data_IF_442514824406
#
_entry.id   IF_442514824406
#
_cell.length_a   1.000
_cell.length_b   1.000
_cell.length_c   1.000
_cell.angle_alpha   90.00
_cell.angle_beta   90.00
_cell.angle_gamma   90.00
#
_symmetry.space_group_name_H-M   'P 1'
#
loop_
_entity.id
_entity.type
_entity.pdbx_description
1 polymer ?
#
# COMPACT_ATOMS: atom_id res chain seq x y z
N UNK A 1 -12.89 48.86 23.22
CA UNK A 1 -13.89 47.87 23.18
C UNK A 1 -13.35 46.84 21.95
N UNK A 2 -11.95 46.05 21.79
CA UNK A 2 -11.57 45.32 20.51
C UNK A 2 -12.46 44.12 20.49
N UNK A 3 -12.63 43.65 19.12
CA UNK A 3 -13.55 42.71 18.53
C UNK A 3 -13.45 41.19 19.28
N UNK A 4 -12.08 41.47 19.00
CA UNK A 4 -11.32 40.57 20.34
C UNK A 4 -11.83 39.93 21.60
N UNK A 5 -11.53 41.25 22.26
CA UNK A 5 -12.37 41.07 24.05
C UNK A 5 -13.90 40.80 23.89
N UNK A 6 -14.56 41.15 22.95
CA UNK A 6 -15.50 40.85 22.94
C UNK A 6 -16.18 39.67 22.83
N UNK A 7 -15.43 38.84 21.62
CA UNK A 7 -15.48 37.33 21.16
C UNK A 7 -14.70 36.14 22.05
N UNK A 8 -13.49 36.45 23.35
CA UNK A 8 -13.63 36.20 24.22
C UNK A 8 -14.41 36.13 25.65
N UNK A 9 -15.03 37.05 25.35
CA UNK A 9 -15.74 37.35 26.42
C UNK A 9 -17.53 36.11 26.70
N UNK A 10 -17.80 36.32 25.18
CA UNK A 10 -18.65 35.49 24.40
C UNK A 10 -18.36 34.05 24.82
N UNK A 11 -17.01 33.74 24.59
CA UNK A 11 -16.62 32.06 24.43
C UNK A 11 -16.70 31.83 26.11
N UNK A 12 -16.35 32.94 26.47
CA UNK A 12 -16.51 32.65 28.43
C UNK A 12 -17.55 32.21 28.62
N UNK A 13 -18.57 33.00 28.64
CA UNK A 13 -19.74 32.79 28.68
C UNK A 13 -20.66 31.54 28.89
N UNK A 14 -20.03 30.67 27.84
CA UNK A 14 -20.70 29.46 27.39
C UNK A 14 -19.69 28.56 27.11
N UNK A 15 -18.76 28.28 27.76
CA UNK A 15 -17.56 27.42 28.01
C UNK A 15 -17.84 25.95 27.44
N UNK A 16 -19.03 25.51 28.07
CA UNK A 16 -19.09 23.59 27.30
C UNK A 16 -19.81 23.92 25.82
N UNK A 17 -20.53 24.96 25.35
CA UNK A 17 -20.69 25.31 23.59
C UNK A 17 -19.51 25.24 23.04
N UNK A 18 -18.74 26.77 23.54
CA UNK A 18 -17.49 26.84 23.03
C UNK A 18 -16.54 25.56 22.72
N UNK A 19 -16.26 25.07 23.92
CA UNK A 19 -15.54 23.69 23.83
C UNK A 19 -15.90 22.55 22.84
N UNK A 20 -17.24 22.32 22.64
CA UNK A 20 -17.67 21.46 21.79
C UNK A 20 -17.94 21.66 20.43
N UNK A 21 -18.20 23.02 20.22
CA UNK A 21 -17.97 23.51 18.28
C UNK A 21 -16.48 23.17 18.15
N UNK A 22 -15.65 23.62 18.94
CA UNK A 22 -14.63 23.99 18.95
C UNK A 22 -13.57 22.65 18.71
N UNK A 23 -14.27 21.67 19.20
CA UNK A 23 -13.50 20.43 19.32
C UNK A 23 -14.13 19.86 17.75
N UNK A 24 -15.23 20.03 17.60
CA UNK A 24 -15.59 19.60 16.29
C UNK A 24 -14.93 20.05 14.78
N UNK A 25 -14.99 21.31 14.98
CA UNK A 25 -14.34 21.70 13.99
C UNK A 25 -12.55 21.32 14.06
N UNK A 26 -12.32 21.46 14.93
CA UNK A 26 -10.59 20.45 14.96
C UNK A 26 -10.60 19.24 15.01
N UNK A 27 -11.40 18.24 15.09
CA UNK A 27 -11.36 17.04 14.63
C UNK A 27 -11.98 16.79 13.34
N UNK A 28 -12.77 17.69 12.57
CA UNK A 28 -13.22 17.08 10.96
C UNK A 28 -11.83 17.98 10.45
N UNK A 29 -10.95 18.97 10.54
CA UNK A 29 -10.10 19.45 9.91
C UNK A 29 -8.89 18.54 10.29
N UNK A 30 -8.51 18.04 11.39
CA UNK A 30 -7.34 16.86 11.80
C UNK A 30 -7.87 15.92 10.73
N UNK A 31 -9.00 15.26 10.86
CA UNK A 31 -9.62 14.08 9.92
C UNK A 31 -9.26 14.74 8.61
N UNK A 32 -9.65 15.33 7.63
CA UNK A 32 -9.31 15.54 6.43
C UNK A 32 -8.15 16.08 5.88
N UNK A 33 -7.32 16.24 6.81
CA UNK A 33 -5.87 16.26 6.89
C UNK A 33 -5.62 15.30 6.85
N UNK A 34 -5.41 14.63 8.18
CA UNK A 34 -5.27 12.75 7.97
C UNK A 34 -5.53 12.13 6.33
N UNK A 35 -7.11 12.18 5.68
CA UNK A 35 -7.42 11.84 4.83
C UNK A 35 -6.19 12.29 4.02
N UNK A 36 -6.03 13.37 3.56
CA UNK A 36 -5.06 14.20 2.20
C UNK A 36 -3.28 13.42 2.88
N UNK A 37 -3.17 13.69 3.56
CA UNK A 37 -1.80 13.08 3.98
C UNK A 37 -2.15 11.17 3.42
N UNK A 38 -3.04 10.64 4.09
CA UNK A 38 -2.98 9.31 3.76
C UNK A 38 -3.21 9.30 2.12
N UNK A 39 -3.94 9.43 1.68
CA UNK A 39 -4.16 9.71 -0.11
C UNK A 39 -2.51 9.85 -0.64
N UNK A 40 -1.71 10.88 0.23
CA UNK A 40 -1.05 11.68 -0.91
C UNK A 40 0.25 10.26 -0.52
N UNK A 41 0.27 9.62 0.95
CA UNK A 41 1.38 8.47 0.94
C UNK A 41 1.19 7.24 0.38
N UNK A 42 -0.10 7.02 0.14
CA UNK A 42 -0.32 6.26 -1.08
C UNK A 42 -0.09 6.32 -2.57
N UNK A 43 -0.11 7.45 -3.09
CA UNK A 43 0.32 7.41 -4.11
C UNK A 43 1.45 8.11 -4.13
N UNK A 44 2.81 8.21 -3.16
CA UNK A 44 4.07 8.43 -3.48
C UNK A 44 4.88 6.90 -3.71
N UNK A 45 5.97 7.24 -4.64
CA UNK A 45 6.91 6.84 -4.80
C UNK A 45 7.75 5.96 -3.75
N UNK A 46 7.71 4.85 -3.39
CA UNK A 46 8.63 4.59 -2.23
C UNK A 46 10.03 4.55 -2.10
N UNK A 47 10.54 3.94 -3.36
CA UNK A 47 12.02 4.20 -4.05
C UNK A 47 12.11 4.47 -5.36
N UNK A 48 12.81 5.36 -5.26
CA UNK A 48 13.78 6.00 -7.13
C UNK A 48 13.79 4.52 -7.78
N UNK A 49 13.88 3.48 -7.04
CA UNK A 49 14.58 2.24 -8.63
C UNK A 49 12.98 1.79 -8.72
N UNK A 50 12.04 2.11 -8.02
CA UNK A 50 10.37 1.41 -9.16
C UNK A 50 10.63 2.45 -10.34
N UNK A 51 10.92 3.53 -10.48
CA UNK A 51 10.67 4.07 -11.64
C UNK A 51 12.03 3.35 -12.42
N UNK A 52 12.40 2.27 -12.66
CA UNK A 52 12.89 2.08 -13.69
C UNK A 52 12.36 0.24 -13.58
N UNK A 53 11.52 -0.11 -13.13
CA UNK A 53 10.94 -1.39 -12.84
C UNK A 53 9.48 -1.66 -13.78
N UNK A 54 9.42 -2.51 -14.07
CA UNK A 54 7.76 -3.15 -14.81
C UNK A 54 7.46 -4.38 -14.42
N UNK A 55 6.04 -4.45 -14.62
CA UNK A 55 5.70 -5.87 -13.96
C UNK A 55 5.08 -6.27 -15.57
N UNK A 56 5.19 -7.82 -15.43
CA UNK A 56 4.44 -8.39 -17.29
C UNK A 56 3.50 -8.94 -16.32
N UNK A 57 2.14 -9.33 -15.99
CA UNK A 57 1.52 -10.24 -15.90
C UNK A 57 0.34 -11.07 -16.73
N UNK A 58 -0.41 -11.92 -16.35
CA UNK A 58 -1.61 -12.44 -17.38
C UNK A 58 -2.87 -11.34 -17.49
N UNK A 59 -2.74 -10.62 -19.03
CA UNK A 59 -4.42 -10.51 -18.88
C UNK A 59 -5.55 -10.00 -18.56
N UNK A 60 -5.65 -11.78 -18.28
CA UNK A 60 -6.92 -12.40 -17.42
C UNK A 60 -7.52 -12.25 -16.10
N UNK A 61 -5.71 -12.25 -15.70
CA UNK A 61 -6.28 -12.35 -13.93
C UNK A 61 -5.13 -12.15 -13.61
N UNK A 62 -4.72 -11.18 -12.15
CA UNK A 62 -3.89 -11.27 -11.82
C UNK A 62 -2.87 -12.61 -10.76
N UNK A 63 -3.95 -13.65 -10.50
CA UNK A 63 -3.85 -15.04 -10.29
C UNK A 63 -3.35 -16.15 -11.25
N UNK A 64 -3.43 -15.64 -12.71
CA UNK A 64 -2.97 -16.58 -13.38
C UNK A 64 -1.67 -16.64 -14.18
N UNK A 65 -0.96 -17.48 -14.60
CA UNK A 65 -0.01 -17.45 -14.37
C UNK A 65 0.70 -17.79 -15.98
N UNK A 66 1.60 -17.11 -16.27
CA UNK A 66 2.68 -16.95 -17.52
C UNK A 66 3.65 -18.18 -18.04
N UNK A 67 3.29 -18.64 -18.78
CA UNK A 67 4.52 -19.60 -19.19
C UNK A 67 6.13 -18.73 -19.20
N UNK A 68 6.62 -19.58 -18.67
CA UNK A 68 8.43 -19.33 -18.63
C UNK A 68 8.86 -19.09 -19.60
N UNK A 69 8.40 -19.88 -20.55
CA UNK A 69 8.94 -19.29 -21.82
C UNK A 69 9.07 -18.12 -22.54
N UNK A 70 8.19 -16.87 -21.77
CA UNK A 70 8.41 -15.93 -21.94
C UNK A 70 9.55 -14.87 -21.35
N UNK A 71 10.00 -15.33 -20.71
CA UNK A 71 11.20 -14.86 -19.96
C UNK A 71 12.09 -14.48 -21.33
N UNK A 72 12.69 -15.24 -22.15
CA UNK A 72 13.15 -15.52 -22.78
C UNK A 72 12.94 -14.20 -24.13
N UNK A 73 11.67 -13.61 -24.35
CA UNK A 73 10.87 -13.16 -25.24
C UNK A 73 11.40 -11.49 -24.80
N UNK A 74 11.21 -11.37 -23.18
CA UNK A 74 11.24 -10.41 -22.62
C UNK A 74 12.59 -9.90 -22.25
N UNK A 75 13.43 -10.91 -21.86
CA UNK A 75 14.71 -10.63 -22.10
C UNK A 75 15.43 -9.97 -23.67
N UNK A 76 15.05 -10.62 -24.64
CA UNK A 76 15.46 -9.80 -25.53
C UNK A 76 14.86 -8.73 -26.27
N UNK A 77 13.88 -7.81 -25.38
CA UNK A 77 13.44 -6.38 -25.89
C UNK A 77 14.44 -5.56 -25.33
N UNK A 78 15.08 -4.74 -26.49
CA UNK A 78 16.10 -3.84 -26.15
C UNK A 78 15.75 -2.85 -25.38
N UNK A 79 16.78 -2.60 -24.30
CA UNK A 79 16.87 -1.82 -23.26
C UNK A 79 16.56 -2.50 -22.01
N UNK A 80 16.15 -3.55 -21.95
CA UNK A 80 15.64 -4.33 -20.58
C UNK A 80 16.90 -5.21 -20.43
N UNK A 81 17.44 -4.70 -18.78
CA UNK A 81 19.03 -4.85 -18.18
C UNK A 81 18.50 -6.32 -17.32
N UNK A 82 17.44 -6.43 -16.76
CA UNK A 82 17.24 -8.06 -16.10
C UNK A 82 15.64 -8.32 -15.88
N UNK A 83 15.74 -9.96 -15.84
CA UNK A 83 14.44 -10.13 -15.91
C UNK A 83 14.40 -11.44 -14.60
N UNK A 84 13.09 -11.17 -14.00
CA UNK A 84 12.98 -12.05 -12.29
C UNK A 84 11.82 -12.55 -12.68
N UNK A 85 11.33 -14.44 -12.78
CA UNK A 85 10.26 -14.67 -12.79
C UNK A 85 10.46 -14.77 -10.88
N UNK A 86 8.70 -14.65 -11.07
CA UNK A 86 8.07 -14.36 -9.09
C UNK A 86 6.86 -14.46 -9.14
N UNK A 87 7.08 -15.34 -7.87
CA UNK A 87 5.32 -16.33 -7.58
C UNK A 87 4.84 -15.99 -6.24
N UNK A 88 3.63 -15.95 -6.20
CA UNK A 88 3.16 -15.37 -4.50
C UNK A 88 2.16 -16.49 -4.33
N UNK A 89 2.12 -16.49 -3.11
CA UNK A 89 1.26 -17.67 -2.55
C UNK A 89 0.39 -17.06 -1.16
N UNK A 90 -0.25 -17.29 -0.28
CA UNK A 90 -0.58 -16.65 1.30
C UNK A 90 -0.57 -17.98 1.55
N UNK A 91 0.02 -18.13 2.74
CA UNK A 91 -0.01 -19.33 3.89
C UNK A 91 -0.13 -18.17 5.42
N UNK A 92 -0.88 -19.77 6.35
CA UNK A 92 -0.85 -18.95 7.29
C UNK A 92 -0.15 -19.56 8.65
N UNK A 93 0.43 -19.04 9.29
CA UNK A 93 1.25 -18.88 10.51
C UNK A 93 0.37 -19.29 11.54
N UNK A 94 0.62 -20.62 12.53
CA UNK A 94 -0.16 -21.01 13.31
C UNK A 94 -1.64 -21.78 13.01
N UNK A 95 -2.44 -20.80 12.61
CA UNK A 95 -3.84 -20.27 12.14
C UNK A 95 -4.62 -19.72 11.59
N UNK A 96 -5.59 -19.51 10.91
CA UNK A 96 -6.25 -18.95 9.47
C UNK A 96 -6.30 -17.31 10.11
N UNK A 97 -6.25 -17.35 11.10
CA UNK A 97 -6.66 -15.90 11.70
C UNK A 97 -6.18 -15.02 10.39
N UNK A 98 -7.00 -13.89 10.15
CA UNK A 98 -6.00 -12.57 9.38
C UNK A 98 -4.70 -12.27 9.59
N UNK A 99 -4.87 -11.84 10.82
CA UNK A 99 -3.09 -11.46 11.17
C UNK A 99 -2.18 -12.51 11.21
N UNK A 100 -2.53 -13.99 10.70
CA UNK A 100 -1.43 -14.62 10.82
C UNK A 100 -1.44 -15.06 9.54
N UNK A 101 -1.74 -14.33 8.29
CA UNK A 101 -1.43 -14.45 6.91
C UNK A 101 -0.40 -14.07 6.80
N UNK A 102 0.66 -15.14 5.72
CA UNK A 102 1.82 -14.29 5.62
C UNK A 102 2.13 -14.47 3.81
N UNK A 103 2.29 -13.13 3.38
CA UNK A 103 2.61 -13.25 1.57
C UNK A 103 3.72 -13.95 1.50
N UNK A 104 3.72 -15.14 0.94
CA UNK A 104 4.82 -15.95 0.90
C UNK A 104 4.97 -15.35 -1.06
N UNK A 105 6.37 -14.91 -1.41
CA UNK A 105 6.54 -14.58 -2.74
C UNK A 105 7.79 -15.57 -3.04
N UNK A 106 8.07 -15.68 -4.18
CA UNK A 106 9.19 -16.71 -4.45
C UNK A 106 9.96 -15.89 -5.86
N UNK A 107 11.33 -16.19 -5.68
CA UNK A 107 12.49 -15.55 -7.14
C UNK A 107 13.57 -16.47 -6.83
N UNK A 108 14.24 -16.25 -8.45
CA UNK A 108 15.54 -17.01 -8.14
C UNK A 108 16.65 -15.48 -7.22
N UNK A 109 17.23 -16.22 -5.97
CA UNK A 109 17.38 -15.26 -4.79
C UNK A 109 18.90 -13.98 -5.61
N UNK A 110 19.80 -14.20 -6.33
CA UNK A 110 20.70 -13.49 -7.05
C UNK A 110 20.24 -12.68 -7.62
N UNK A 111 19.32 -12.58 -9.11
CA UNK A 111 18.65 -11.98 -9.35
C UNK A 111 17.80 -11.00 -9.32
N UNK A 112 16.56 -11.72 -7.88
CA UNK A 112 16.04 -10.83 -7.32
C UNK A 112 16.65 -9.61 -6.55
N UNK A 113 17.77 -9.87 -6.13
CA UNK A 113 18.62 -9.20 -5.05
C UNK A 113 19.04 -8.01 -6.12
N UNK A 114 19.50 -7.99 -7.58
CA UNK A 114 20.03 -7.21 -8.37
C UNK A 114 18.74 -6.17 -9.08
N UNK A 115 17.36 -6.74 -8.70
CA UNK A 115 16.17 -5.70 -9.25
C UNK A 115 15.40 -5.42 -8.39
N UNK A 116 15.33 -5.86 -7.36
CA UNK A 116 15.03 -5.18 -5.71
C UNK A 116 15.72 -4.83 -5.29
N UNK A 117 16.53 -3.44 -5.66
CA UNK A 117 17.68 -2.53 -5.18
C UNK A 117 17.53 -2.09 -3.91
N UNK A 118 16.27 -2.10 -3.22
CA UNK A 118 15.70 -1.50 -2.05
C UNK A 118 15.76 -2.47 -1.15
N UNK A 119 16.08 -4.10 -1.12
CA UNK A 119 16.14 -5.17 -0.19
C UNK A 119 17.08 -4.56 0.93
N UNK A 120 18.51 -3.85 0.25
CA UNK A 120 19.64 -4.19 1.24
C UNK A 120 19.56 -4.78 2.33
N UNK A 121 19.68 -5.97 1.77
CA UNK A 121 20.64 -7.11 2.74
C UNK A 121 21.78 -7.24 2.77
N UNK A 122 22.11 -7.10 4.30
CA UNK A 122 23.55 -7.47 4.66
C UNK A 122 24.01 -8.44 4.26
N UNK A 123 25.46 -8.12 3.37
CA UNK A 123 26.34 -8.99 2.70
C UNK A 123 26.23 -10.76 3.31
N UNK A 124 26.57 -11.10 4.46
CA UNK A 124 26.41 -12.11 4.79
C UNK A 124 25.54 -12.85 5.18
N UNK A 125 24.07 -12.04 5.35
CA UNK A 125 23.18 -12.52 5.32
C UNK A 125 22.41 -13.09 4.20
N UNK A 126 22.31 -12.18 3.48
CA UNK A 126 22.58 -12.09 1.39
C UNK A 126 22.96 -13.41 1.01
N UNK A 127 23.89 -13.81 1.41
CA UNK A 127 25.28 -14.83 1.22
C UNK A 127 23.98 -16.01 2.12
N UNK A 128 24.13 -15.64 3.34
CA UNK A 128 23.21 -17.07 3.88
C UNK A 128 21.84 -17.76 3.57
N UNK A 129 21.15 -16.86 2.79
CA UNK A 129 20.14 -16.65 2.02
C UNK A 129 20.20 -17.58 0.72
N UNK A 130 21.31 -16.85 0.16
CA UNK A 130 21.54 -17.49 -1.39
C UNK A 130 22.03 -19.04 -1.28
N UNK A 131 22.55 -19.47 0.05
CA UNK A 131 23.58 -20.42 0.18
C UNK A 131 22.28 -21.69 1.10
N UNK A 132 21.49 -21.19 1.21
CA UNK A 132 20.37 -22.30 1.75
C UNK A 132 19.03 -22.29 0.99
N UNK A 133 19.08 -23.38 0.00
CA UNK A 133 18.17 -23.75 -1.09
C UNK A 133 16.23 -23.46 -0.54
N UNK A 134 16.48 -23.51 0.72
CA UNK A 134 14.92 -24.11 1.69
C UNK A 134 14.89 -22.64 2.72
N UNK A 135 15.91 -21.88 2.24
CA UNK A 135 16.54 -20.68 3.77
C UNK A 135 15.09 -19.21 3.38
N UNK A 136 14.60 -18.37 3.74
CA UNK A 136 14.11 -17.66 3.98
C UNK A 136 14.70 -16.32 3.87
N UNK A 137 14.00 -15.24 3.51
CA UNK A 137 14.38 -14.03 3.59
C UNK A 137 13.46 -13.00 4.10
N UNK A 138 12.95 -12.37 4.97
CA UNK A 138 11.84 -11.72 5.87
C UNK A 138 11.54 -10.34 5.45
N UNK A 139 10.85 -10.01 5.24
CA UNK A 139 10.59 -8.15 5.63
C UNK A 139 10.24 -8.06 6.95
N UNK A 140 10.89 -6.81 7.62
CA UNK A 140 11.17 -6.52 9.15
C UNK A 140 9.68 -6.17 9.41
N UNK A 141 8.31 -5.72 8.63
CA UNK A 141 7.58 -5.65 9.73
C UNK A 141 6.53 -6.93 9.49
N UNK A 142 6.54 -8.03 8.62
CA UNK A 142 6.43 -9.28 9.36
C UNK A 142 7.00 -9.81 9.99
N UNK A 143 8.92 -9.73 10.07
CA UNK A 143 9.40 -10.59 11.47
C UNK A 143 9.02 -9.40 12.31
N UNK A 144 8.65 -8.69 12.88
CA UNK A 144 8.26 -7.58 14.15
C UNK A 144 7.02 -8.28 14.72
N UNK A 145 5.80 -8.11 13.39
CA UNK A 145 4.48 -8.60 13.41
C UNK A 145 4.39 -10.10 14.24
N UNK A 146 5.32 -10.91 13.58
CA UNK A 146 5.02 -12.49 13.78
C UNK A 146 6.37 -12.78 15.59
N UNK A 147 6.80 -12.03 15.42
CA UNK A 147 8.46 -12.22 16.52
C UNK A 147 9.33 -12.57 16.19
N UNK A 148 9.59 -13.01 14.91
CA UNK A 148 10.35 -13.87 14.19
C UNK A 148 11.59 -12.98 14.05
N UNK A 149 12.52 -13.95 14.79
CA UNK A 149 13.96 -13.97 14.24
C UNK A 149 14.93 -14.22 13.20
N UNK A 150 16.16 -13.84 13.31
CA UNK A 150 17.31 -14.66 12.39
C UNK A 150 17.67 -15.57 12.78
N UNK A 151 17.54 -16.75 11.90
CA UNK A 151 17.76 -18.55 12.46
C UNK A 151 16.49 -19.44 12.93
N UNK A 152 14.75 -18.53 12.82
CA UNK A 152 13.84 -19.29 13.11
C UNK A 152 13.70 -20.36 12.01
N UNK A 153 13.24 -21.63 13.08
CA UNK A 153 12.71 -22.32 11.62
C UNK A 153 11.16 -21.93 11.99
N UNK A 154 10.66 -21.98 11.24
CA UNK A 154 9.26 -21.57 10.35
C UNK A 154 8.93 -22.28 9.42
N UNK A 155 7.39 -22.73 10.52
CA UNK A 155 6.30 -23.66 9.95
C UNK A 155 4.93 -22.98 9.33
N UNK A 156 4.55 -22.80 8.06
CA UNK A 156 3.60 -22.26 7.05
C UNK A 156 2.40 -23.29 7.20
N UNK A 157 1.09 -23.21 7.04
CA UNK A 157 0.16 -24.01 6.37
C UNK A 157 -0.03 -23.05 4.76
N UNK A 158 0.19 -24.38 4.29
CA UNK A 158 -0.30 -23.44 2.50
C UNK A 158 -1.06 -23.73 1.74
N UNK A 159 -1.41 -23.56 0.65
CA UNK A 159 -2.41 -24.18 -0.47
C UNK A 159 -1.37 -25.14 -1.42
N UNK A 160 -0.06 -25.95 -0.75
CA UNK A 160 0.44 -26.70 -1.63
C UNK A 160 0.23 -28.00 -1.69
N UNK A 161 0.64 -28.75 -2.22
CA UNK A 161 0.17 -30.59 -2.04
C UNK A 161 0.82 -31.11 -0.69
N UNK A 162 1.31 -31.48 0.38
CA UNK A 162 1.57 -31.24 1.22
C UNK A 162 1.60 -30.25 2.20
N UNK A 163 0.67 -29.37 1.96
CA UNK A 163 -0.11 -28.27 2.75
C UNK A 163 0.95 -28.11 3.75
N UNK A 164 1.97 -27.48 3.82
CA UNK A 164 2.92 -27.02 4.63
C UNK A 164 4.34 -26.42 4.15
N UNK A 165 5.07 -25.41 4.59
CA UNK A 165 5.96 -24.62 3.88
C UNK A 165 6.96 -24.48 4.68
N UNK A 166 7.86 -25.49 5.09
CA UNK A 166 9.16 -24.82 6.07
C UNK A 166 10.26 -24.46 5.63
N UNK A 167 11.23 -23.51 6.13
CA UNK A 167 12.18 -22.67 6.37
C UNK A 167 12.51 -21.93 7.01
N UNK A 168 13.78 -21.38 7.17
CA UNK A 168 14.19 -20.73 7.87
C UNK A 168 14.84 -19.34 7.96
N UNK A 169 15.12 -18.63 8.80
CA UNK A 169 15.04 -17.41 8.56
C UNK A 169 16.80 -16.91 8.03
N UNK A 170 17.27 -16.68 7.32
CA UNK A 170 18.44 -16.53 6.57
C UNK A 170 19.18 -15.05 6.80
N UNK A 171 17.92 -14.18 6.17
CA UNK A 171 17.86 -12.47 6.21
C UNK A 171 16.54 -11.83 6.42
N UNK A 172 16.78 -10.83 6.90
CA UNK A 172 16.09 -9.53 7.09
C UNK A 172 16.50 -8.41 6.07
N UNK A 173 15.28 -8.22 5.10
CA UNK A 173 15.65 -6.97 4.36
C UNK A 173 15.61 -5.51 5.19
N UNK A 174 16.32 -4.90 4.37
CA UNK A 174 16.67 -3.27 4.58
C UNK A 174 15.37 -2.67 5.23
N UNK A 175 14.92 -2.61 4.16
CA UNK A 175 13.61 -1.94 3.82
C UNK A 175 12.61 -2.20 4.62
N UNK A 176 12.19 -1.07 5.32
CA UNK A 176 11.46 -1.42 6.53
C UNK A 176 9.85 -1.41 6.60
N UNK A 177 9.39 -0.94 4.99
CA UNK A 177 7.80 -1.16 4.94
C UNK A 177 7.62 -2.38 4.29
N UNK A 178 8.66 -3.60 4.25
CA UNK A 178 8.48 -4.70 3.88
C UNK A 178 7.55 -5.80 4.78
N UNK A 179 6.59 -6.11 4.29
CA UNK A 179 5.98 -7.48 5.15
C UNK A 179 5.76 -8.72 4.11
N UNK A 180 6.54 -9.25 3.41
CA UNK A 180 6.83 -10.15 2.80
C UNK A 180 7.72 -11.65 3.14
N UNK A 181 7.55 -12.52 3.03
CA UNK A 181 8.37 -13.91 3.23
C UNK A 181 8.85 -14.14 1.45
N UNK A 182 10.37 -13.81 1.71
CA UNK A 182 10.83 -14.36 0.45
C UNK A 182 11.44 -15.64 0.34
N UNK A 183 11.27 -16.87 -0.76
CA UNK A 183 12.15 -18.24 -1.15
C UNK A 183 12.22 -18.08 -1.84
N UNK A 184 13.28 -19.33 -1.87
CA UNK A 184 13.94 -19.49 -3.49
C UNK A 184 12.52 -20.16 -4.69
N UNK A 185 12.47 -19.75 -5.49
CA UNK A 185 11.71 -20.15 -6.50
C UNK A 185 11.81 -21.64 -6.86
N UNK A 186 13.27 -22.06 -6.97
CA UNK A 186 13.34 -23.63 -6.78
C UNK A 186 12.41 -24.38 -5.87
N UNK A 187 12.51 -23.97 -4.46
CA UNK A 187 12.13 -24.08 -3.54
C UNK A 187 10.82 -24.32 -3.35
N UNK A 188 10.10 -23.33 -4.35
CA UNK A 188 8.64 -23.15 -4.35
C UNK A 188 8.17 -23.96 -5.23
N UNK A 189 8.74 -23.78 -6.28
CA UNK A 189 8.42 -24.85 -7.44
C UNK A 189 8.27 -26.44 -7.48
N UNK A 190 8.95 -26.90 -6.36
CA UNK A 190 9.19 -28.09 -6.18
C UNK A 190 8.09 -28.20 -4.74
N UNK A 191 7.32 -27.56 -4.48
CA UNK A 191 6.52 -27.61 -3.16
C UNK A 191 4.77 -27.51 -4.15
N UNK A 192 4.87 -26.48 -4.91
CA UNK A 192 3.93 -26.42 -5.88
C UNK A 192 3.86 -27.48 -7.07
N UNK A 193 4.40 -28.00 -7.54
CA UNK A 193 4.63 -28.53 -8.69
C UNK A 193 4.56 -27.70 -10.15
N UNK A 194 4.70 -26.53 -10.15
CA UNK A 194 4.70 -25.71 -10.97
C UNK A 194 6.05 -24.98 -11.28
N UNK A 195 6.73 -26.02 -11.83
CA UNK A 195 8.02 -25.32 -12.59
C UNK A 195 8.48 -24.50 -13.72
N UNK A 196 6.92 -25.08 -14.84
CA UNK A 196 6.62 -24.03 -15.86
C UNK A 196 5.79 -22.80 -16.08
N UNK A 197 5.71 -22.44 -15.04
CA UNK A 197 4.66 -21.30 -15.07
C UNK A 197 5.69 -20.62 -14.28
N UNK A 198 4.65 -19.11 -14.20
CA UNK A 198 4.73 -17.53 -12.93
C UNK A 198 3.87 -16.80 -12.92
N UNK A 199 3.98 -16.22 -11.93
CA UNK A 199 2.66 -15.70 -11.73
C UNK A 199 3.00 -13.94 -12.47
N UNK A 200 4.22 -13.58 -12.58
CA UNK A 200 4.76 -12.86 -13.13
C UNK A 200 6.38 -12.73 -13.23
N UNK A 201 6.57 -11.88 -14.47
CA UNK A 201 7.84 -11.29 -14.40
C UNK A 201 8.04 -9.65 -13.79
N UNK A 202 8.92 -9.61 -12.95
CA UNK A 202 9.98 -8.27 -12.88
C UNK A 202 10.81 -8.45 -13.92
N UNK A 203 10.21 -6.44 -14.89
CA UNK A 203 11.74 -6.06 -15.38
C UNK A 203 12.26 -5.20 -14.96
N UNK A 204 13.60 -5.02 -15.56
CA UNK A 204 14.41 -3.55 -15.09
C UNK A 204 14.93 -3.56 -16.31
N UNK A 205 14.70 -2.03 -16.34
CA UNK A 205 15.24 -1.16 -17.78
C UNK A 205 16.74 -0.64 -17.25
N UNK A 206 17.36 -0.62 -18.07
CA UNK A 206 18.96 -0.67 -18.43
C UNK A 206 18.94 1.28 -17.83
N UNK A 207 17.73 1.76 -18.24
CA UNK A 207 17.53 3.47 -17.63
C UNK A 207 16.06 3.82 -17.49
N UNK A 208 15.72 5.04 -17.06
CA UNK A 208 14.14 5.10 -16.30
C UNK A 208 13.71 5.78 -17.97
N UNK A 209 14.46 6.26 -19.02
CA UNK A 209 13.74 6.72 -20.08
C UNK A 209 13.14 5.64 -20.95
N UNK A 210 14.04 4.20 -21.11
CA UNK A 210 13.47 2.91 -21.56
C UNK A 210 11.93 2.44 -21.48
N UNK A 211 11.37 2.64 -20.12
CA UNK A 211 10.57 1.64 -19.15
C UNK A 211 9.57 2.06 -19.86
N UNK A 212 8.92 3.49 -21.04
CA UNK A 212 7.78 3.12 -21.84
C UNK A 212 7.60 3.01 -22.63
N UNK A 213 9.04 3.05 -23.78
CA UNK A 213 9.68 2.18 -24.96
C UNK A 213 9.15 0.61 -24.79
N UNK A 214 9.41 0.13 -23.40
CA UNK A 214 9.66 -1.32 -23.13
C UNK A 214 8.44 -1.53 -22.79
N UNK A 215 7.71 -1.08 -22.05
CA UNK A 215 6.31 -1.37 -21.83
C UNK A 215 5.57 -1.45 -22.84
N UNK A 216 5.30 -0.29 -23.44
CA UNK A 216 5.13 0.11 -24.92
C UNK A 216 5.16 -1.26 -25.72
N UNK A 217 6.29 -2.17 -26.04
CA UNK A 217 6.70 -2.97 -26.46
C UNK A 217 6.31 -4.44 -26.58
N UNK A 218 6.72 -4.94 -25.15
CA UNK A 218 6.20 -5.91 -24.45
C UNK A 218 4.75 -6.04 -24.65
N UNK A 219 3.84 -4.70 -24.41
CA UNK A 219 2.58 -4.96 -24.50
C UNK A 219 1.82 -5.70 -25.80
N UNK A 220 2.38 -4.87 -26.87
CA UNK A 220 1.86 -5.81 -28.21
C UNK A 220 2.68 -6.72 -28.61
N UNK A 221 3.83 -7.05 -28.20
CA UNK A 221 4.29 -8.34 -28.35
C UNK A 221 3.94 -9.53 -27.77
N UNK A 222 3.45 -9.59 -26.87
CA UNK A 222 2.85 -10.30 -25.50
C UNK A 222 1.00 -10.51 -25.40
N UNK A 223 0.43 -9.24 -26.63
CA UNK A 223 -1.21 -9.54 -26.68
C UNK A 223 -2.06 -10.12 -27.22
N UNK A 224 -0.96 -10.90 -28.55
CA UNK A 224 -1.59 -12.18 -29.24
C UNK A 224 -0.73 -13.03 -28.62
N UNK A 225 0.03 -13.54 -27.64
CA UNK A 225 0.63 -14.41 -27.23
C UNK A 225 -0.76 -15.54 -26.72
N UNK A 226 -0.09 -17.15 -26.70
CA UNK A 226 -0.91 -18.05 -26.27
C UNK A 226 -1.79 -17.53 -24.78
N UNK A 227 -1.15 -17.22 -24.03
CA UNK A 227 -1.63 -16.31 -22.68
C UNK A 227 -1.44 -15.08 -23.06
N UNK A 228 -2.53 -14.19 -23.06
CA UNK A 228 -2.07 -12.92 -23.13
C UNK A 228 -1.64 -12.29 -21.88
N UNK A 229 -0.42 -11.32 -22.16
CA UNK A 229 -0.02 -10.59 -21.42
C UNK A 229 0.05 -9.16 -21.10
N UNK A 230 -0.12 -8.43 -20.09
CA UNK A 230 0.44 -7.10 -20.38
C UNK A 230 1.54 -6.69 -19.70
N UNK A 231 1.78 -5.68 -20.02
CA UNK A 231 2.99 -4.86 -19.22
C UNK A 231 2.93 -3.26 -18.53
N UNK A 232 3.15 -3.58 -17.21
CA UNK A 232 3.12 -2.01 -16.57
C UNK A 232 4.18 -2.08 -15.89
N UNK A 233 4.38 -0.22 -15.56
CA UNK A 233 5.02 0.25 -14.24
C UNK A 233 4.71 -0.59 -13.46
N UNK A 234 6.02 -0.70 -12.21
CA UNK A 234 5.05 -1.03 -10.95
C UNK A 234 4.28 -0.46 -10.35
N UNK A 235 4.67 1.01 -10.36
CA UNK A 235 3.84 2.25 -9.84
C UNK A 235 2.41 1.52 -10.23
N UNK A 236 2.06 1.71 -11.81
CA UNK A 236 0.48 1.27 -12.10
C UNK A 236 -0.10 -0.09 -11.84
N UNK A 237 1.20 -0.91 -11.47
CA UNK A 237 0.82 -2.19 -10.80
C UNK A 237 0.60 -1.82 -9.23
N UNK A 238 0.88 -1.50 -8.38
CA UNK A 238 0.42 -1.30 -6.68
C UNK A 238 -0.87 -0.42 -7.07
N UNK A 239 -1.14 0.75 -7.96
CA UNK A 239 -2.17 1.57 -7.81
C UNK A 239 -3.21 0.54 -8.31
N UNK A 240 -3.17 -0.72 -8.91
CA UNK A 240 -3.81 -1.65 -9.24
C UNK A 240 -4.55 -2.65 -8.43
N UNK A 241 -3.35 -3.46 -7.78
CA UNK A 241 -3.38 -3.86 -6.62
C UNK A 241 -4.58 -3.14 -5.83
N UNK A 242 -3.95 -1.45 -5.26
CA UNK A 242 -4.31 -1.11 -4.21
C UNK A 242 -6.35 -0.96 -4.70
N UNK A 243 -6.10 -0.88 -5.66
CA UNK A 243 -8.11 -0.92 -6.41
C UNK A 243 -8.42 -2.45 -6.06
N UNK A 244 -8.16 -3.40 -6.56
CA UNK A 244 -8.76 -5.09 -6.68
C UNK A 244 -8.86 -4.73 -4.65
N UNK A 245 -7.80 -4.69 -3.96
CA UNK A 245 -8.05 -4.67 -2.51
C UNK A 245 -9.48 -3.80 -2.12
N UNK A 246 -10.51 -3.08 -2.85
CA UNK A 246 -11.56 -1.79 -2.62
C UNK A 246 -11.52 -1.14 -3.12
N UNK A 247 -12.15 -0.55 -3.55
CA UNK A 247 -11.89 1.26 -4.06
C UNK A 247 -11.36 2.23 -2.98
N UNK A 248 -10.14 2.15 -2.29
CA UNK A 248 -10.14 2.87 -1.36
C UNK A 248 -9.96 4.15 -1.63
N UNK A 249 -9.74 4.81 -2.94
CA UNK A 249 -9.82 6.48 -3.15
C UNK A 249 -11.80 6.60 -3.04
N UNK A 250 -12.40 6.05 -3.73
CA UNK A 250 -13.88 6.40 -3.31
C UNK A 250 -14.14 6.26 -1.78
N UNK A 251 -13.97 5.06 -1.07
CA UNK A 251 -14.06 4.91 0.09
C UNK A 251 -13.18 6.72 1.38
N UNK A 252 -11.94 6.61 0.93
CA UNK A 252 -11.76 8.15 1.39
C UNK A 252 -12.38 9.40 1.15
N UNK A 253 -12.57 9.32 -0.21
CA UNK A 253 -13.69 10.41 -0.84
C UNK A 253 -14.95 10.69 -0.15
N UNK A 254 -15.59 9.41 0.30
CA UNK A 254 -16.71 9.51 0.92
C UNK A 254 -16.73 9.79 2.03
N UNK A 255 -15.81 9.09 2.83
CA UNK A 255 -15.58 9.90 4.26
C UNK A 255 -15.34 10.98 4.34
N UNK A 256 -14.34 11.55 3.59
CA UNK A 256 -13.95 13.04 3.46
C UNK A 256 -15.18 14.64 3.70
N UNK A 257 -16.62 13.61 2.32
CA UNK A 257 -17.79 14.17 2.02
C UNK A 257 -18.44 14.29 2.94
N UNK A 258 -18.48 13.13 3.69
CA UNK A 258 -19.56 13.23 5.10
C UNK A 258 -18.76 14.21 6.33
N UNK A 259 -17.39 14.01 6.06
CA UNK A 259 -16.70 14.61 7.41
C UNK A 259 -17.24 16.55 6.90
N UNK A 260 -16.83 16.93 5.93
CA UNK A 260 -17.39 17.62 5.27
C UNK A 260 -18.59 18.64 5.60
N UNK A 261 -19.50 17.30 4.78
CA UNK A 261 -21.09 17.85 5.60
C UNK A 261 -21.39 17.82 6.81
N UNK A 262 -20.81 16.93 7.29
CA UNK A 262 -21.32 17.19 9.14
C UNK A 262 -20.49 18.30 9.65
N UNK A 263 -19.25 18.74 9.07
CA UNK A 263 -18.60 20.30 9.78
C UNK A 263 -19.73 21.24 9.18
N UNK A 264 -20.17 20.87 8.13
CA UNK A 264 -20.76 22.31 7.09
C UNK A 264 -22.32 22.04 8.20
N UNK A 265 -23.15 21.11 8.57
CA UNK A 265 -24.10 21.22 9.62
C UNK A 265 -23.66 21.76 10.63
N UNK A 266 -23.50 21.70 11.62
CA UNK A 266 -22.50 21.88 12.25
C UNK A 266 -22.48 23.65 12.73
N UNK A 267 -21.74 24.27 11.39
CA UNK A 267 -21.47 25.57 11.48
C UNK A 267 -22.68 26.06 10.92
N UNK A 268 -23.55 25.47 10.37
CA UNK A 268 -24.75 26.02 10.36
C UNK A 268 -25.44 26.21 11.24
N UNK A 269 -25.62 24.88 12.48
CA UNK A 269 -26.26 25.09 13.63
C UNK A 269 -25.99 26.04 14.75
N UNK A 270 -24.61 26.06 15.04
CA UNK A 270 -24.09 27.46 15.67
C UNK A 270 -24.53 28.74 15.37
N UNK A 271 -24.42 28.79 13.89
CA UNK A 271 -24.55 30.27 13.42
C UNK A 271 -26.52 30.04 13.42
N UNK A 272 -27.22 29.79 13.06
CA UNK A 272 -28.58 29.65 13.79
C UNK A 272 -29.16 29.85 14.90
N UNK A 273 -28.53 28.84 15.88
CA UNK A 273 -28.60 29.12 17.02
C UNK A 273 -27.80 30.65 17.87
N UNK A 274 -26.85 31.12 17.45
CA UNK A 274 -26.55 32.82 17.30
C UNK A 274 -27.22 33.61 17.02
N UNK A 275 -27.57 33.22 15.92
CA UNK A 275 -28.84 34.29 15.45
C UNK A 275 -30.16 34.29 16.57
N UNK A 276 -30.29 33.24 16.65
CA UNK A 276 -31.75 33.15 17.83
C UNK A 276 -31.88 34.34 18.92
N UNK A 277 -30.33 33.96 19.50
CA UNK A 277 -30.26 34.61 20.82
C UNK A 277 -29.56 35.53 20.62
N UNK A 278 -29.11 36.30 19.49
CA UNK A 278 -29.40 37.71 18.94
C UNK A 278 -30.21 38.18 18.82
N UNK A 279 -31.15 37.62 18.13
CA UNK A 279 -32.68 38.14 17.96
C UNK A 279 -33.55 38.25 19.35
N UNK A 280 -33.23 37.61 20.28
CA UNK A 280 -33.90 37.55 21.76
C UNK A 280 -33.14 38.84 22.79
N UNK A 281 -31.44 38.86 22.72
CA UNK A 281 -31.23 40.24 23.32
C UNK A 281 -31.24 41.52 22.39
N UNK A 282 -31.76 41.57 21.35
CA UNK A 282 -32.57 42.50 20.57
C UNK A 282 -34.08 42.79 20.60
N UNK A 283 -34.58 41.82 21.44
CA UNK A 283 -36.17 42.04 21.44
C UNK A 283 -36.14 42.78 22.73
N UNK A 284 -35.24 42.59 24.05
CA UNK A 284 -35.12 42.83 25.04
C UNK A 284 -34.58 44.24 25.04
N UNK A 285 -33.55 44.20 24.31
CA UNK A 285 -33.02 45.92 24.36
C UNK A 285 -34.16 46.74 23.85
N UNK A 286 -35.16 46.25 22.50
CA UNK A 286 -36.07 47.32 22.34
C UNK A 286 -37.36 47.87 23.20
N UNK A 287 -37.68 46.74 24.40
CA UNK A 287 -38.11 46.95 25.43
C UNK A 287 -37.67 47.81 26.44
N UNK A 288 -36.67 48.38 25.95
CA UNK A 288 -35.80 48.91 26.89
C UNK A 288 -35.49 50.43 26.29
N UNK A 289 -36.38 50.64 25.30
CA UNK A 289 -36.25 51.93 24.39
C UNK A 289 -34.97 52.01 23.65
N UNK A 290 -34.27 51.00 23.48
CA UNK A 290 -32.79 51.18 22.85
C UNK A 290 -33.02 51.32 21.38
N UNK A 291 -33.09 52.16 20.41
CA UNK A 291 -33.54 52.69 19.03
C UNK A 291 -32.85 51.41 17.83
N UNK A 292 -33.03 51.50 16.93
CA UNK A 292 -32.58 50.52 15.74
C UNK A 292 -31.29 51.21 15.09
N UNK A 293 -29.90 50.46 15.92
CA UNK A 293 -28.74 51.05 14.44
C UNK A 293 -28.13 49.85 13.49
#
# INVERSE_FOLDING_TARGET
MTYAGYVLRHLRARPLRATLTGAAFAFSIGLLGFLVLLSSALRKEWSPHMAQRMIVTAKSSFFDKLPMAYQARIEATPGVAAVVPFDFLFASYRDARPENQVPIQSAPAEPMLRVYMEAEVPPEQAKAWIDDPTGALVGPLLAEKLGWKLGDRIVLKAPVPGGVVETTIRAVLGYRLDAGLYLHRRYMSQLTTDEGRTNMFWVLAKTRGDVDRITAALARDLENAPVPARAMTERQWQLQFLEMLGNVNALLGSVGLATGFALLLVTANSIAMSARERRNESAVLRVLGFPRK
#
